data_IF_707935369305
#
_entry.id   IF_707935369305
#
_cell.length_a   1.000
_cell.length_b   1.000
_cell.length_c   1.000
_cell.angle_alpha   90.00
_cell.angle_beta   90.00
_cell.angle_gamma   90.00
#
_symmetry.space_group_name_H-M   'P 1'
#
loop_
_entity.id
_entity.type
_entity.pdbx_description
1 polymer ?
#
# COMPACT_ATOMS: atom_id res chain seq x y z
N UNK A 1 -27.27 39.60 48.64
CA UNK A 1 -28.08 41.00 48.43
C UNK A 1 -27.69 42.05 47.41
N UNK A 2 -28.32 42.37 46.94
CA UNK A 2 -28.95 43.75 45.83
C UNK A 2 -28.76 43.67 44.68
N UNK A 3 -28.90 44.06 43.49
CA UNK A 3 -30.38 43.27 42.71
C UNK A 3 -30.61 43.64 41.18
N UNK A 4 -30.69 42.32 40.43
CA UNK A 4 -31.10 42.77 39.11
C UNK A 4 -31.96 44.06 38.61
N UNK A 5 -31.89 45.06 37.91
CA UNK A 5 -32.90 45.00 36.82
C UNK A 5 -33.67 44.72 35.40
N UNK A 6 -34.32 44.70 35.30
CA UNK A 6 -35.53 44.05 34.46
C UNK A 6 -35.68 45.56 33.17
N UNK A 7 -35.97 45.34 32.02
CA UNK A 7 -36.86 45.75 31.36
C UNK A 7 -35.96 46.10 29.58
N UNK A 8 -35.75 46.53 28.50
CA UNK A 8 -37.52 46.83 28.26
C UNK A 8 -37.88 46.16 26.73
N UNK A 9 -38.61 45.45 26.58
CA UNK A 9 -39.21 45.55 25.14
C UNK A 9 -39.56 46.77 24.38
N UNK A 10 -39.03 46.97 23.25
CA UNK A 10 -39.16 48.10 22.01
C UNK A 10 -39.96 46.78 20.92
N UNK A 11 -40.99 46.84 20.45
CA UNK A 11 -41.75 47.01 19.23
C UNK A 11 -41.19 48.06 18.40
N UNK A 12 -40.58 47.37 16.93
CA UNK A 12 -40.76 48.05 16.09
C UNK A 12 -41.26 47.87 15.16
N UNK A 13 -42.03 48.24 14.19
CA UNK A 13 -43.14 48.04 12.93
C UNK A 13 -42.54 47.99 11.46
N UNK A 14 -43.05 46.88 11.04
CA UNK A 14 -43.57 46.33 9.35
C UNK A 14 -42.66 47.57 8.76
N UNK A 15 -42.19 47.72 7.61
CA UNK A 15 -41.61 48.28 6.05
C UNK A 15 -41.73 47.80 5.18
N UNK A 16 -43.30 47.64 4.60
CA UNK A 16 -42.74 46.69 3.35
C UNK A 16 -42.07 47.53 2.57
N UNK A 17 -41.03 47.71 1.55
CA UNK A 17 -40.02 47.58 0.39
C UNK A 17 -40.24 47.10 -0.61
N UNK A 18 -41.43 46.94 -1.30
CA UNK A 18 -41.52 46.74 -2.95
C UNK A 18 -40.28 47.18 -3.45
N UNK A 19 -39.39 46.47 -4.25
CA UNK A 19 -38.32 46.74 -4.71
C UNK A 19 -38.77 45.62 -5.99
N UNK A 20 -38.60 46.15 -7.39
CA UNK A 20 -39.00 45.59 -8.33
C UNK A 20 -37.21 45.22 -8.86
N UNK A 21 -37.14 43.63 -9.22
CA UNK A 21 -35.89 43.31 -9.21
C UNK A 21 -36.18 42.93 -10.56
N UNK A 22 -35.09 43.38 -11.57
CA UNK A 22 -35.39 42.68 -12.75
C UNK A 22 -34.43 41.48 -12.87
N UNK A 23 -35.10 40.71 -13.43
CA UNK A 23 -34.29 39.35 -13.07
C UNK A 23 -33.78 39.42 -14.99
N UNK A 24 -31.82 39.06 -14.13
CA UNK A 24 -31.69 38.60 -15.07
C UNK A 24 -31.98 37.29 -15.02
N UNK A 25 -32.41 36.52 -15.84
CA UNK A 25 -32.23 34.62 -16.32
C UNK A 25 -30.77 34.80 -16.56
N UNK A 26 -29.88 34.19 -15.46
CA UNK A 26 -28.83 33.50 -15.69
C UNK A 26 -29.25 31.79 -16.66
N UNK A 27 -29.25 31.65 -17.70
CA UNK A 27 -29.25 30.07 -17.83
C UNK A 27 -28.01 29.72 -17.50
N UNK A 28 -28.71 28.83 -16.09
CA UNK A 28 -28.24 27.10 -15.65
C UNK A 28 -28.53 26.91 -16.59
N UNK A 29 -27.69 26.24 -17.67
CA UNK A 29 -27.38 25.00 -18.32
C UNK A 29 -27.29 24.10 -17.61
N UNK A 30 -28.15 23.54 -16.86
CA UNK A 30 -28.20 22.39 -15.88
C UNK A 30 -27.97 20.77 -16.79
N UNK A 31 -26.50 20.92 -17.75
CA UNK A 31 -26.02 19.91 -18.21
C UNK A 31 -26.00 19.15 -16.56
N UNK A 32 -26.61 18.17 -16.17
CA UNK A 32 -26.09 17.43 -15.35
C UNK A 32 -25.18 16.54 -16.40
N UNK A 33 -24.01 16.77 -16.70
CA UNK A 33 -23.04 15.82 -17.36
C UNK A 33 -22.64 14.18 -16.47
N UNK A 34 -23.49 13.08 -16.55
CA UNK A 34 -23.11 11.90 -16.08
C UNK A 34 -21.85 11.98 -16.08
N UNK A 35 -21.23 12.18 -14.87
CA UNK A 35 -19.84 11.23 -15.01
C UNK A 35 -19.31 10.04 -15.58
N UNK A 36 -18.32 9.96 -16.27
CA UNK A 36 -18.32 8.49 -17.08
C UNK A 36 -18.21 7.69 -15.72
N UNK A 37 -18.79 6.60 -16.53
CA UNK A 37 -18.65 5.27 -15.44
C UNK A 37 -17.35 4.43 -15.47
N UNK A 38 -16.90 4.41 -16.75
CA UNK A 38 -16.20 3.60 -17.42
C UNK A 38 -14.95 4.00 -17.98
N UNK A 39 -13.60 3.66 -18.31
CA UNK A 39 -12.59 4.78 -19.36
C UNK A 39 -12.38 4.33 -20.34
N UNK A 40 -13.44 4.03 -21.36
CA UNK A 40 -13.54 3.21 -22.73
C UNK A 40 -13.71 4.54 -23.46
N UNK A 41 -13.90 5.94 -23.52
CA UNK A 41 -13.86 7.03 -24.05
C UNK A 41 -13.28 7.81 -22.99
N UNK A 42 -11.72 7.85 -23.11
CA UNK A 42 -10.72 8.60 -22.65
C UNK A 42 -10.64 10.58 -22.83
N UNK A 43 -10.80 10.53 -23.53
CA UNK A 43 -11.51 12.10 -24.68
C UNK A 43 -12.43 12.82 -23.69
N UNK A 44 -13.31 11.64 -23.26
CA UNK A 44 -14.80 12.36 -22.69
C UNK A 44 -14.48 12.11 -20.98
N UNK A 45 -13.45 11.23 -20.82
CA UNK A 45 -13.10 11.38 -19.46
C UNK A 45 -12.00 12.21 -18.87
N UNK A 46 -11.31 12.60 -19.92
CA UNK A 46 -10.46 13.78 -19.76
C UNK A 46 -11.20 15.55 -19.99
N UNK A 47 -12.18 15.37 -21.21
CA UNK A 47 -12.87 16.17 -21.01
C UNK A 47 -13.83 16.91 -19.53
N UNK A 48 -14.72 15.99 -19.18
CA UNK A 48 -15.25 15.96 -17.52
C UNK A 48 -14.47 16.03 -16.49
N UNK A 49 -13.31 15.48 -16.36
CA UNK A 49 -12.15 15.51 -15.54
C UNK A 49 -11.83 16.97 -15.51
N UNK A 50 -11.54 18.10 -15.97
CA UNK A 50 -11.04 19.46 -16.66
C UNK A 50 -11.27 19.96 -15.42
N UNK A 51 -10.67 20.85 -14.52
CA UNK A 51 -11.11 21.91 -13.34
C UNK A 51 -11.72 21.06 -12.30
N UNK A 52 -11.86 20.02 -12.11
CA UNK A 52 -12.25 18.92 -11.16
C UNK A 52 -11.09 19.30 -9.78
N UNK A 53 -11.49 19.09 -8.42
CA UNK A 53 -10.62 18.64 -7.55
C UNK A 53 -11.01 17.24 -6.91
N UNK A 54 -9.89 16.33 -6.82
CA UNK A 54 -9.93 15.22 -6.51
C UNK A 54 -9.58 15.09 -4.75
N UNK A 55 -10.36 14.36 -4.09
CA UNK A 55 -10.09 14.27 -2.84
C UNK A 55 -9.59 13.07 -2.70
N UNK A 56 -8.08 12.46 -2.31
CA UNK A 56 -7.74 11.24 -2.71
C UNK A 56 -7.46 10.83 -1.15
N UNK A 57 -8.04 10.18 -0.32
CA UNK A 57 -7.75 9.50 1.04
C UNK A 57 -6.63 8.33 0.84
N UNK A 58 -5.52 8.74 1.70
CA UNK A 58 -4.59 7.66 1.84
C UNK A 58 -3.99 7.76 3.09
N UNK A 59 -3.25 7.04 3.66
CA UNK A 59 -2.53 6.86 4.95
C UNK A 59 -1.48 7.78 4.86
N UNK A 60 -1.60 9.08 5.76
CA UNK A 60 -1.02 9.51 6.67
C UNK A 60 0.70 9.32 7.26
N UNK A 61 0.78 8.25 7.54
CA UNK A 61 1.85 8.13 8.36
C UNK A 61 3.86 8.32 7.76
N UNK A 62 3.52 8.67 6.61
CA UNK A 62 4.95 8.68 5.87
C UNK A 62 5.01 10.08 5.81
N UNK A 63 6.09 11.03 5.54
CA UNK A 63 5.87 12.39 5.28
C UNK A 63 6.36 12.34 4.03
N UNK A 64 7.49 11.20 3.47
CA UNK A 64 8.64 11.73 2.48
C UNK A 64 6.86 10.89 1.37
N UNK A 65 6.32 10.07 1.74
CA UNK A 65 4.73 9.41 0.49
C UNK A 65 4.40 10.67 0.29
N UNK A 66 4.09 11.77 1.49
CA UNK A 66 2.81 12.48 1.68
C UNK A 66 3.65 14.14 0.57
N UNK A 67 4.57 14.20 0.78
CA UNK A 67 5.85 14.94 -0.30
C UNK A 67 5.72 14.71 -1.85
N UNK A 68 5.79 13.26 -2.14
CA UNK A 68 5.84 13.28 -3.21
C UNK A 68 4.71 12.94 -3.96
N UNK A 69 3.74 12.87 -3.43
CA UNK A 69 2.06 13.02 -3.74
C UNK A 69 1.93 14.00 -3.92
N UNK A 70 2.32 15.25 -2.93
CA UNK A 70 1.81 16.39 -3.08
C UNK A 70 3.02 17.24 -3.90
N UNK A 71 4.43 16.90 -3.79
CA UNK A 71 5.26 17.92 -4.77
C UNK A 71 5.39 17.18 -6.27
N UNK A 72 4.81 16.19 -6.46
CA UNK A 72 5.14 15.22 -7.42
C UNK A 72 4.23 15.03 -8.12
N UNK A 73 3.08 14.35 -8.03
CA UNK A 73 1.74 13.69 -8.45
C UNK A 73 0.77 15.35 -8.45
N UNK A 74 0.97 16.10 -7.25
CA UNK A 74 -0.06 17.05 -8.05
C UNK A 74 0.25 18.04 -8.47
N UNK A 75 1.28 18.81 -8.95
CA UNK A 75 1.73 19.84 -9.88
C UNK A 75 1.90 19.49 -11.12
N UNK A 76 1.56 18.00 -11.25
CA UNK A 76 1.88 17.23 -13.00
C UNK A 76 0.22 17.28 -13.40
N UNK A 77 -0.59 17.17 -12.52
CA UNK A 77 -2.37 16.72 -12.43
C UNK A 77 -2.64 17.98 -12.86
N UNK A 78 -1.95 19.62 -12.21
CA UNK A 78 -2.92 20.67 -12.35
C UNK A 78 -2.31 20.57 -13.73
N UNK A 79 -0.80 20.97 -14.42
CA UNK A 79 0.04 21.36 -15.07
C UNK A 79 -0.65 20.94 -16.54
N UNK A 80 -0.91 19.50 -16.52
CA UNK A 80 -1.23 19.11 -17.72
C UNK A 80 -2.71 18.63 -17.76
N UNK A 81 -3.44 18.80 -17.04
CA UNK A 81 -5.06 18.13 -17.02
C UNK A 81 -5.28 18.73 -16.12
N UNK A 82 -5.42 20.05 -15.40
CA UNK A 82 -5.79 21.19 -15.05
C UNK A 82 -7.06 20.45 -13.44
N UNK A 83 -6.26 19.19 -12.84
CA UNK A 83 -6.60 18.97 -11.92
C UNK A 83 -6.48 19.56 -10.59
N UNK A 84 -7.03 19.81 -9.62
CA UNK A 84 -6.63 19.58 -8.33
C UNK A 84 -6.63 18.74 -7.44
N UNK A 85 -5.49 17.69 -7.08
CA UNK A 85 -5.24 16.94 -6.42
C UNK A 85 -5.07 17.85 -4.59
N UNK A 86 -6.25 16.91 -3.68
CA UNK A 86 -6.33 16.99 -2.45
C UNK A 86 -5.78 15.48 -1.58
N UNK A 87 -4.57 15.75 -1.04
CA UNK A 87 -4.25 14.63 -0.57
C UNK A 87 -5.32 14.84 1.00
N UNK A 88 -5.80 13.60 1.40
CA UNK A 88 -6.57 13.91 2.87
C UNK A 88 -6.27 12.69 3.60
N UNK A 89 -4.82 12.86 4.48
CA UNK A 89 -4.44 12.30 4.89
C UNK A 89 -5.30 11.27 5.88
N UNK A 90 -5.45 9.77 6.05
CA UNK A 90 -5.93 9.30 7.32
C UNK A 90 -5.12 8.24 8.05
N UNK A 91 -5.67 7.93 9.25
CA UNK A 91 -4.96 7.07 10.11
C UNK A 91 -4.62 5.38 9.90
N UNK A 92 -5.99 5.12 9.25
CA UNK A 92 -6.05 3.73 9.14
C UNK A 92 -6.87 3.85 7.51
N UNK A 93 -7.11 2.84 6.60
CA UNK A 93 -7.99 2.84 5.42
C UNK A 93 -9.20 2.65 5.96
N UNK A 94 -9.60 1.94 6.81
CA UNK A 94 -10.86 2.04 7.67
C UNK A 94 -12.06 2.86 7.76
N UNK A 95 -11.47 4.19 7.79
CA UNK A 95 -11.68 5.62 8.06
C UNK A 95 -12.58 6.30 7.32
N UNK A 96 -11.73 5.74 5.90
CA UNK A 96 -12.46 6.30 4.38
C UNK A 96 -13.37 5.36 3.86
N UNK A 97 -13.25 4.35 4.66
CA UNK A 97 -14.75 3.21 4.35
C UNK A 97 -15.54 3.18 4.99
N UNK A 98 -14.97 3.45 6.38
CA UNK A 98 -16.67 3.95 7.33
C UNK A 98 -17.56 5.66 6.48
N UNK A 99 -16.68 6.04 6.28
CA UNK A 99 -17.04 7.52 5.46
C UNK A 99 -17.75 7.28 3.90
N UNK A 100 -17.37 6.48 3.54
CA UNK A 100 -18.16 5.87 1.99
C UNK A 100 -19.74 5.23 2.52
N UNK A 101 -19.45 4.25 3.61
CA UNK A 101 -20.71 3.30 4.03
C UNK A 101 -21.74 4.39 4.69
N UNK A 102 -21.18 5.26 5.59
CA UNK A 102 -21.63 5.99 6.14
C UNK A 102 -22.57 7.03 4.74
N UNK A 103 -21.69 7.98 4.11
CA UNK A 103 -22.52 8.74 2.73
C UNK A 103 -23.67 7.88 2.31
N UNK A 104 -22.97 6.60 1.34
CA UNK A 104 -24.40 5.83 1.21
C UNK A 104 -25.72 5.57 2.41
N UNK A 105 -25.25 5.14 3.64
CA UNK A 105 -26.66 5.01 4.37
C UNK A 105 -27.50 6.41 4.85
N UNK A 106 -26.50 7.38 4.71
CA UNK A 106 -27.10 8.66 4.74
C UNK A 106 -28.19 9.20 2.91
N UNK A 107 -27.93 8.66 2.27
CA UNK A 107 -28.43 8.26 1.01
C UNK A 107 -28.04 9.83 0.02
N UNK A 108 -26.64 10.12 0.42
CA UNK A 108 -25.95 11.47 -0.07
C UNK A 108 -25.73 11.03 -1.49
N UNK A 109 -25.89 11.76 -2.68
CA UNK A 109 -25.27 11.63 -3.74
C UNK A 109 -24.03 12.60 -4.28
N UNK A 110 -23.14 12.12 -4.72
CA UNK A 110 -21.74 13.17 -5.05
C UNK A 110 -20.84 12.79 -3.69
N UNK A 111 -20.55 11.75 -3.03
CA UNK A 111 -19.84 11.50 -2.28
C UNK A 111 -17.99 12.46 -1.75
N UNK A 112 -18.00 12.51 -0.63
CA UNK A 112 -17.04 13.72 -0.58
C UNK A 112 -15.11 12.76 -0.75
N UNK A 113 -15.60 11.16 -0.75
CA UNK A 113 -14.18 10.75 -1.04
C UNK A 113 -14.23 10.51 -2.78
N UNK A 114 -13.11 10.48 -3.16
CA UNK A 114 -12.93 10.86 -4.80
C UNK A 114 -12.42 9.48 -5.01
N UNK A 115 -11.18 9.01 -4.34
CA UNK A 115 -10.27 8.18 -4.24
C UNK A 115 -9.59 7.84 -3.09
N UNK A 116 -9.52 6.34 -2.99
CA UNK A 116 -9.15 5.89 -1.78
C UNK A 116 -7.28 4.72 -1.89
N UNK A 117 -6.66 5.17 -0.89
CA UNK A 117 -5.78 3.97 -1.30
C UNK A 117 -6.18 2.92 -0.60
N UNK A 118 -6.11 1.91 -0.77
CA UNK A 118 -6.81 0.63 -0.38
C UNK A 118 -6.62 -0.60 -0.55
N UNK A 119 -6.63 -1.64 0.46
CA UNK A 119 -5.93 -3.05 0.30
C UNK A 119 -6.46 -3.96 1.01
N UNK A 120 -6.71 -5.32 0.75
CA UNK A 120 -7.31 -6.33 1.72
C UNK A 120 -8.54 -6.49 1.93
N UNK A 121 -9.39 -6.45 3.24
CA UNK A 121 -9.77 -6.05 4.04
C UNK A 121 -10.86 -5.20 3.76
N UNK A 122 -10.63 -4.13 3.59
CA UNK A 122 -10.85 -2.70 3.25
C UNK A 122 -11.82 -2.89 2.22
N UNK A 123 -10.98 -2.98 1.06
CA UNK A 123 -10.99 -3.77 -0.35
C UNK A 123 -12.33 -4.98 -0.82
N UNK A 124 -12.49 -5.55 0.09
CA UNK A 124 -13.12 -6.19 0.25
C UNK A 124 -14.70 -6.33 1.05
N UNK A 125 -14.64 -5.11 1.72
CA UNK A 125 -15.51 -4.98 2.55
C UNK A 125 -16.45 -3.78 1.99
N UNK A 126 -15.82 -2.88 0.78
CA UNK A 126 -16.65 -1.98 0.02
C UNK A 126 -17.07 -2.75 -1.37
N UNK A 127 -16.28 -3.90 -1.72
CA UNK A 127 -16.57 -4.25 -3.10
C UNK A 127 -18.16 -5.03 -2.61
N UNK A 128 -18.20 -6.24 -1.72
CA UNK A 128 -19.16 -7.02 -0.97
C UNK A 128 -20.82 -6.17 -1.54
N UNK A 129 -20.33 -4.88 -0.61
CA UNK A 129 -21.60 -3.83 -0.26
C UNK A 129 -21.84 -3.15 -1.33
N UNK A 130 -20.88 -3.25 -2.96
CA UNK A 130 -21.54 -2.38 -4.02
C UNK A 130 -20.89 -1.38 -4.05
N UNK A 131 -20.14 -0.87 -3.48
CA UNK A 131 -19.92 0.53 -3.25
C UNK A 131 -18.65 1.06 -3.74
N UNK A 132 -17.88 -0.19 -4.79
CA UNK A 132 -16.54 0.81 -5.42
C UNK A 132 -16.95 0.32 -7.09
N UNK A 133 -16.72 1.95 -7.66
CA UNK A 133 -16.69 1.79 -9.11
C UNK A 133 -15.64 0.68 -9.82
N UNK A 134 -16.92 -0.08 -10.75
CA UNK A 134 -16.17 -0.94 -11.69
C UNK A 134 -15.94 -0.91 -12.93
N UNK A 135 -15.28 -1.62 -13.88
CA UNK A 135 -15.24 -1.36 -15.34
C UNK A 135 -13.99 -0.17 -15.73
N UNK A 136 -13.61 0.16 -14.77
CA UNK A 136 -12.56 1.50 -14.92
C UNK A 136 -11.09 0.94 -15.15
N UNK A 137 -10.38 0.14 -13.88
CA UNK A 137 -9.67 0.39 -13.70
C UNK A 137 -8.74 -0.41 -15.11
N UNK A 138 -9.05 -1.47 -15.71
CA UNK A 138 -8.17 -2.25 -16.97
C UNK A 138 -8.59 -1.51 -17.97
N UNK A 139 -9.59 -0.66 -18.39
CA UNK A 139 -9.72 0.51 -19.18
C UNK A 139 -8.75 1.62 -19.18
N UNK A 140 -8.01 1.94 -18.51
CA UNK A 140 -7.43 3.02 -18.54
C UNK A 140 -5.92 2.71 -19.46
N UNK A 141 -5.67 4.40 -20.03
CA UNK A 141 -4.78 3.94 -21.21
C UNK A 141 -3.02 3.31 -20.84
N UNK A 142 -3.18 3.14 -19.45
CA UNK A 142 -1.72 2.94 -19.49
C UNK A 142 -1.66 1.52 -18.49
N UNK A 143 -3.21 0.51 -18.32
CA UNK A 143 -3.73 -0.28 -17.94
C UNK A 143 -2.67 -1.53 -18.37
N UNK A 144 -2.76 -1.64 -19.82
CA UNK A 144 -1.40 -2.35 -20.34
C UNK A 144 -0.23 -2.99 -19.98
N UNK A 145 0.29 -1.60 -19.28
CA UNK A 145 1.57 -1.47 -18.39
C UNK A 145 1.55 -2.86 -16.99
N UNK A 146 0.64 -2.94 -16.85
CA UNK A 146 0.53 -3.94 -15.91
C UNK A 146 0.58 -5.04 -16.10
N UNK A 147 0.81 -5.63 -15.23
CA UNK A 147 0.81 -7.65 -15.24
C UNK A 147 0.37 -7.93 -14.78
N UNK A 148 -1.35 -7.43 -15.19
CA UNK A 148 -2.73 -8.49 -15.39
C UNK A 148 -3.03 -9.70 -14.52
N UNK A 149 -2.09 -10.96 -15.32
CA UNK A 149 -1.81 -12.37 -15.18
C UNK A 149 -1.00 -12.55 -14.19
N UNK A 150 0.05 -11.76 -13.62
CA UNK A 150 0.60 -12.19 -12.40
C UNK A 150 -1.00 -12.37 -11.10
N UNK A 151 -0.95 -13.27 -10.45
CA UNK A 151 -2.01 -13.18 -9.39
C UNK A 151 -1.16 -12.36 -7.62
N UNK A 152 -0.20 -12.19 -7.88
CA UNK A 152 -0.01 -11.13 -7.05
C UNK A 152 -0.31 -9.85 -7.23
N UNK A 153 -0.23 -9.26 -8.39
CA UNK A 153 -0.95 -7.49 -9.19
C UNK A 153 -2.44 -8.01 -9.70
N UNK A 154 -2.85 -9.30 -9.97
CA UNK A 154 -4.56 -9.76 -10.28
C UNK A 154 -5.45 -10.01 -9.05
N UNK A 155 -4.68 -9.85 -7.19
CA UNK A 155 -5.74 -10.51 -6.49
C UNK A 155 -4.84 -9.44 -5.41
N UNK A 156 -5.80 -9.15 -4.65
CA UNK A 156 -5.80 -7.87 -3.30
C UNK A 156 -5.89 -8.85 -2.34
N UNK A 157 -4.95 -9.28 -1.18
CA UNK A 157 -5.22 -10.67 -0.10
C UNK A 157 -6.09 -11.61 -0.82
N UNK A 158 -5.50 -11.97 -1.67
CA UNK A 158 -6.35 -13.44 -2.34
C UNK A 158 -7.82 -12.95 -3.37
N UNK A 159 -7.99 -11.87 -3.10
CA UNK A 159 -9.68 -11.40 -4.16
C UNK A 159 -8.84 -10.88 -4.81
N UNK A 160 -10.26 -11.38 -5.86
CA UNK A 160 -10.03 -10.68 -7.66
C UNK A 160 -10.46 -8.96 -7.40
N UNK A 161 -9.10 -8.26 -7.98
CA UNK A 161 -9.34 -7.01 -7.90
C UNK A 161 -10.73 -6.86 -9.13
N UNK A 162 -10.84 -7.35 -10.39
CA UNK A 162 -12.01 -7.26 -11.21
C UNK A 162 -11.32 -5.97 -12.23
N UNK A 163 -12.00 -5.22 -12.35
CA UNK A 163 -12.05 -3.50 -12.95
C UNK A 163 -12.15 -2.74 -11.50
N UNK A 164 -11.92 -2.88 -10.58
CA UNK A 164 -12.40 -2.24 -9.42
C UNK A 164 -11.38 -1.30 -8.75
N UNK A 165 -10.25 -1.54 -9.06
CA UNK A 165 -9.02 -1.54 -8.45
C UNK A 165 -7.46 -1.17 -9.50
N UNK A 166 -7.11 0.04 -9.34
CA UNK A 166 -5.58 0.27 -9.75
C UNK A 166 -4.82 0.13 -9.72
N UNK A 167 -3.11 -0.74 -9.59
CA UNK A 167 -2.14 -0.49 -8.95
C UNK A 167 -1.96 0.85 -9.20
N UNK A 168 -0.79 1.43 -7.68
CA UNK A 168 -0.25 2.50 -8.10
C UNK A 168 1.66 2.39 -7.30
N UNK A 169 1.63 1.33 -6.42
CA UNK A 169 2.66 0.87 -6.27
C UNK A 169 2.77 -0.24 -5.94
N UNK A 170 4.19 -0.83 -5.33
CA UNK A 170 4.07 -2.52 -5.03
C UNK A 170 5.10 -2.26 -3.72
N UNK A 171 5.52 -2.78 -2.85
CA UNK A 171 6.26 -3.59 -1.62
C UNK A 171 6.12 -4.90 -1.82
N UNK A 172 7.81 -5.25 -1.32
CA UNK A 172 8.12 -6.88 -1.40
C UNK A 172 8.99 -7.18 0.15
N UNK A 173 8.48 -8.28 0.67
CA UNK A 173 9.41 -7.84 1.82
C UNK A 173 10.81 -8.62 1.22
N UNK A 174 12.11 -7.96 1.86
CA UNK A 174 13.30 -7.83 1.93
C UNK A 174 13.96 -8.25 3.03
N UNK A 175 15.15 -8.52 3.01
CA UNK A 175 16.23 -8.89 4.49
C UNK A 175 17.23 -7.68 4.10
N UNK A 176 17.62 -6.83 5.11
CA UNK A 176 18.99 -6.37 5.24
C UNK A 176 20.16 -6.90 5.95
N UNK A 177 20.92 -6.92 5.11
CA UNK A 177 22.41 -6.88 5.98
C UNK A 177 23.39 -6.34 6.22
N UNK A 178 24.20 -6.19 6.82
CA UNK A 178 25.58 -5.24 7.10
C UNK A 178 27.01 -5.83 6.37
N UNK A 179 27.26 -5.53 4.63
CA UNK A 179 28.17 -5.72 3.61
C UNK A 179 29.84 -5.83 4.40
N UNK A 180 29.61 -4.70 5.78
CA UNK A 180 30.93 -4.71 6.10
C UNK A 180 31.06 -5.89 6.97
N UNK A 181 29.97 -6.29 7.38
CA UNK A 181 30.01 -7.79 8.73
C UNK A 181 29.76 -8.98 8.19
N UNK A 182 28.89 -9.29 6.95
CA UNK A 182 28.52 -10.69 6.69
C UNK A 182 28.56 -10.37 5.19
N UNK A 183 29.18 -11.43 5.10
CA UNK A 183 29.22 -11.93 3.28
C UNK A 183 28.39 -12.20 2.62
N UNK A 184 28.30 -11.99 1.04
CA UNK A 184 27.08 -12.15 0.32
C UNK A 184 27.21 -13.64 0.50
N UNK A 185 28.10 -14.42 0.02
CA UNK A 185 27.93 -15.63 0.11
C UNK A 185 27.87 -16.67 1.70
N UNK A 186 27.55 -15.92 2.65
CA UNK A 186 27.07 -16.42 4.04
C UNK A 186 25.58 -16.41 3.99
N UNK A 187 25.08 -15.18 3.19
CA UNK A 187 23.46 -15.01 2.92
C UNK A 187 22.89 -16.72 3.12
N UNK A 188 21.19 -16.80 3.91
CA UNK A 188 20.56 -17.79 3.87
C UNK A 188 20.21 -17.93 2.63
N UNK A 189 19.34 -18.36 1.33
CA UNK A 189 18.63 -18.33 0.32
C UNK A 189 17.24 -19.02 0.37
N UNK A 190 16.91 -19.39 1.76
CA UNK A 190 15.70 -20.24 2.29
C UNK A 190 15.45 -20.06 3.47
N UNK A 191 14.08 -20.41 3.78
CA UNK A 191 14.13 -20.68 5.45
C UNK A 191 14.57 -21.49 6.37
N UNK A 192 14.69 -22.71 5.44
CA UNK A 192 15.72 -24.30 5.69
C UNK A 192 16.86 -23.61 6.05
N UNK A 193 17.52 -22.43 4.98
CA UNK A 193 19.15 -22.45 5.39
C UNK A 193 18.90 -21.12 6.09
N UNK A 194 18.22 -20.25 6.37
CA UNK A 194 18.08 -18.89 7.80
C UNK A 194 17.99 -19.96 8.81
N UNK A 195 17.26 -21.09 8.97
CA UNK A 195 17.02 -22.07 10.52
C UNK A 195 18.59 -22.40 10.60
N UNK A 196 19.21 -23.03 9.40
CA UNK A 196 20.65 -23.54 10.20
C UNK A 196 21.71 -22.16 10.28
N UNK A 197 21.27 -21.62 9.69
CA UNK A 197 22.35 -20.23 9.65
C UNK A 197 22.05 -19.29 10.76
N UNK A 198 20.89 -19.32 11.26
CA UNK A 198 20.58 -18.91 12.86
C UNK A 198 21.08 -19.57 13.98
N UNK A 199 20.99 -21.53 13.72
CA UNK A 199 21.70 -22.21 15.02
C UNK A 199 23.18 -22.09 15.21
N UNK A 200 23.97 -21.91 13.73
CA UNK A 200 25.06 -21.35 13.42
C UNK A 200 25.75 -20.42 14.50
N UNK A 201 25.03 -19.46 14.57
CA UNK A 201 25.07 -17.79 14.67
C UNK A 201 24.29 -17.38 15.83
N UNK A 202 24.38 -18.17 16.96
CA UNK A 202 22.95 -18.34 18.29
C UNK A 202 22.74 -16.57 18.64
N UNK A 203 21.82 -16.56 18.59
CA UNK A 203 21.32 -15.08 19.64
C UNK A 203 21.99 -13.43 18.51
N UNK A 204 21.94 -14.06 16.91
CA UNK A 204 22.40 -13.14 15.82
C UNK A 204 21.36 -12.80 14.90
N UNK A 205 19.78 -13.09 15.06
CA UNK A 205 19.07 -13.44 14.23
C UNK A 205 17.65 -12.53 14.91
N UNK A 206 16.43 -12.26 14.68
CA UNK A 206 15.43 -12.95 15.37
C UNK A 206 14.43 -12.03 14.13
N UNK A 207 12.77 -11.97 14.45
CA UNK A 207 12.18 -11.45 13.46
C UNK A 207 10.90 -10.82 14.70
N UNK A 208 10.14 -9.35 13.69
CA UNK A 208 8.74 -8.86 14.70
C UNK A 208 8.06 -10.10 14.72
N UNK A 209 7.43 -9.79 16.12
CA UNK A 209 6.09 -10.41 16.35
C UNK A 209 4.77 -10.44 15.55
N UNK A 210 4.41 -11.56 15.10
CA UNK A 210 3.37 -11.61 14.60
C UNK A 210 2.76 -10.98 15.70
N UNK A 211 1.51 -9.91 14.95
CA UNK A 211 0.47 -9.59 15.35
C UNK A 211 -0.41 -8.22 14.79
N UNK A 212 -1.72 -7.81 14.86
CA UNK A 212 -2.51 -6.46 14.63
C UNK A 212 -1.42 -5.67 14.39
N UNK A 213 -1.34 -5.16 13.60
CA UNK A 213 -0.15 -3.74 13.16
C UNK A 213 1.19 -4.17 12.96
N UNK A 214 1.24 -5.44 13.16
CA UNK A 214 2.76 -6.06 12.99
C UNK A 214 3.14 -7.14 11.86
N UNK A 215 2.03 -6.16 10.65
CA UNK A 215 2.22 -6.83 9.16
C UNK A 215 3.51 -8.10 8.68
N UNK A 216 5.22 -7.08 9.25
CA UNK A 216 6.14 -8.02 8.71
C UNK A 216 6.37 -9.16 9.53
N UNK A 217 6.13 -8.98 10.61
CA UNK A 217 6.35 -10.64 11.60
C UNK A 217 5.28 -11.43 10.94
N UNK A 218 4.08 -10.75 10.61
CA UNK A 218 2.98 -12.15 10.37
C UNK A 218 3.73 -12.61 8.73
N UNK A 219 4.09 -11.71 7.67
CA UNK A 219 4.86 -11.93 6.72
C UNK A 219 5.98 -13.36 6.62
N UNK A 220 6.85 -13.06 7.80
CA UNK A 220 8.20 -13.72 7.92
C UNK A 220 7.46 -14.90 8.15
N UNK A 221 6.07 -15.24 8.61
CA UNK A 221 5.81 -16.50 9.57
C UNK A 221 5.00 -16.96 8.18
N UNK A 222 4.39 -16.58 7.61
CA UNK A 222 3.63 -17.00 6.30
C UNK A 222 4.56 -16.99 5.36
N UNK A 223 5.98 -16.27 5.28
CA UNK A 223 7.10 -16.71 4.09
C UNK A 223 7.80 -18.42 4.22
N UNK A 224 7.72 -18.50 5.40
CA UNK A 224 8.16 -20.05 6.38
C UNK A 224 7.18 -21.44 6.26
N UNK A 225 6.17 -21.11 6.31
CA UNK A 225 4.58 -21.78 5.81
C UNK A 225 4.32 -22.19 4.22
N UNK A 226 4.92 -20.93 3.57
CA UNK A 226 4.70 -21.35 2.09
C UNK A 226 5.90 -22.48 1.70
N UNK A 227 7.14 -22.15 1.58
CA UNK A 227 8.53 -23.39 1.86
C UNK A 227 8.05 -24.32 1.88
N UNK A 228 7.64 -24.23 3.91
CA UNK A 228 7.63 -26.00 4.09
C UNK A 228 6.44 -26.43 3.73
N UNK A 229 5.23 -25.99 2.74
CA UNK A 229 4.33 -26.27 1.88
C UNK A 229 4.17 -26.46 0.68
N UNK A 230 5.44 -25.94 0.19
CA UNK A 230 5.72 -26.24 -1.36
C UNK A 230 5.25 -24.91 -2.06
N UNK A 231 4.97 -23.85 -1.56
CA UNK A 231 5.05 -22.74 -2.49
C UNK A 231 3.19 -21.66 -2.05
N UNK A 232 3.26 -20.81 -2.31
CA UNK A 232 2.32 -19.44 -2.47
C UNK A 232 1.08 -19.99 -2.15
N UNK A 233 1.30 -19.94 -3.78
CA UNK A 233 -0.04 -20.15 -4.85
C UNK A 233 -1.35 -20.99 -4.41
N UNK A 234 -0.80 -21.98 -3.51
CA UNK A 234 -2.17 -23.09 -2.07
C UNK A 234 -2.85 -22.57 -1.53
N UNK A 235 -2.11 -21.13 -0.90
CA UNK A 235 -2.41 -20.43 0.34
C UNK A 235 -3.67 -19.16 -0.70
N UNK A 236 -3.30 -19.03 -1.69
CA UNK A 236 -4.41 -17.23 -2.06
C UNK A 236 -5.93 -17.79 -2.00
N UNK A 237 -6.37 -18.73 -1.97
CA UNK A 237 -8.24 -18.92 -1.28
C UNK A 237 -7.91 -19.80 0.06
N UNK A 238 -8.77 -19.52 1.07
CA UNK A 238 -8.73 -20.04 2.30
C UNK A 238 -9.66 -21.35 2.14
N UNK A 239 -8.65 -22.07 2.63
CA UNK A 239 -8.95 -23.54 3.14
C UNK A 239 -8.59 -23.76 4.58
N UNK A 240 -9.50 -24.43 5.32
CA UNK A 240 -9.36 -24.98 6.53
C UNK A 240 -8.41 -25.75 6.87
N UNK A 241 -8.52 -27.18 5.94
CA UNK A 241 -7.74 -28.31 5.64
C UNK A 241 -6.68 -28.09 5.45
N UNK A 242 -6.16 -27.60 4.66
CA UNK A 242 -4.76 -27.06 4.30
C UNK A 242 -4.31 -26.35 5.82
N UNK A 243 -4.79 -25.28 6.32
CA UNK A 243 -4.32 -24.92 7.67
C UNK A 243 -3.89 -26.11 8.54
N UNK A 244 -4.83 -26.95 8.65
CA UNK A 244 -4.57 -28.08 9.74
C UNK A 244 -3.58 -28.90 9.22
N UNK A 245 -3.57 -29.36 8.19
CA UNK A 245 -2.30 -30.04 7.48
C UNK A 245 -1.01 -29.46 7.69
N UNK A 246 -0.63 -28.30 7.90
CA UNK A 246 0.74 -27.61 7.63
C UNK A 246 1.15 -26.81 8.68
N UNK A 247 0.33 -26.07 9.45
CA UNK A 247 0.41 -25.70 10.27
C UNK A 247 1.27 -26.10 11.58
N UNK A 248 0.90 -27.66 11.98
CA UNK A 248 2.07 -28.19 12.91
C UNK A 248 3.68 -28.22 12.42
N UNK A 249 3.56 -28.40 11.11
CA UNK A 249 4.85 -28.28 10.82
C UNK A 249 5.26 -26.96 10.73
N UNK A 250 4.81 -25.64 10.44
CA UNK A 250 5.43 -24.22 11.18
C UNK A 250 5.42 -24.42 12.13
N UNK A 251 4.60 -24.36 13.43
CA UNK A 251 5.06 -24.52 14.64
C UNK A 251 6.08 -25.61 14.95
N UNK A 252 6.30 -26.63 14.47
CA UNK A 252 7.89 -27.62 14.69
C UNK A 252 9.40 -26.46 13.99
N UNK A 253 8.88 -25.52 13.30
CA UNK A 253 9.72 -24.76 12.44
C UNK A 253 10.57 -23.82 13.34
N UNK A 254 9.25 -23.16 14.09
CA UNK A 254 9.31 -21.71 14.17
C UNK A 254 9.83 -22.25 15.76
N UNK A 255 9.57 -23.41 16.57
CA UNK A 255 9.78 -24.04 17.75
C UNK A 255 11.18 -24.37 18.19
N UNK A 256 11.73 -25.27 16.77
CA UNK A 256 13.44 -25.53 16.51
C UNK A 256 14.01 -24.52 16.22
N UNK A 257 13.53 -22.99 15.68
CA UNK A 257 14.63 -22.12 15.54
C UNK A 257 14.76 -21.39 16.68
N UNK A 258 13.58 -21.18 17.54
CA UNK A 258 13.44 -20.49 18.76
C UNK A 258 14.76 -20.29 19.86
N UNK A 259 15.27 -21.18 19.98
CA UNK A 259 16.42 -21.25 21.04
C UNK A 259 17.69 -20.61 20.19
N UNK A 260 17.87 -20.73 18.90
CA UNK A 260 18.87 -20.11 18.38
C UNK A 260 18.75 -18.51 17.98
N UNK A 261 17.07 -17.71 18.28
CA UNK A 261 16.88 -16.31 18.31
C UNK A 261 17.75 -15.55 19.16
N UNK A 262 18.13 -13.93 19.06
CA UNK A 262 18.28 -13.41 19.92
C UNK A 262 17.75 -13.84 21.11
N UNK A 263 18.18 -13.36 22.29
CA UNK A 263 17.83 -13.27 23.97
C UNK A 263 16.67 -14.93 23.59
N UNK A 264 17.49 -16.12 23.23
CA UNK A 264 16.73 -17.48 22.98
C UNK A 264 15.21 -17.22 22.65
N UNK A 265 14.57 -16.22 21.64
CA UNK A 265 13.56 -15.99 21.54
C UNK A 265 12.63 -16.01 22.67
N UNK A 266 12.94 -15.67 23.98
CA UNK A 266 12.04 -15.36 25.01
C UNK A 266 11.32 -13.78 24.98
N UNK A 267 11.87 -12.70 23.82
CA UNK A 267 11.03 -11.89 23.39
C UNK A 267 11.71 -11.57 22.02
N UNK A 268 10.97 -10.70 21.09
CA UNK A 268 10.53 -10.30 20.41
C UNK A 268 10.60 -8.69 20.07
N UNK A 269 11.12 -8.31 19.08
CA UNK A 269 10.91 -7.06 18.81
C UNK A 269 9.63 -6.91 18.11
N UNK A 270 8.18 -5.66 18.24
CA UNK A 270 7.24 -5.29 18.09
C UNK A 270 6.91 -4.27 16.77
N UNK A 271 8.26 -3.65 16.51
CA UNK A 271 7.80 -3.17 15.14
C UNK A 271 9.22 -3.21 14.22
N UNK A 272 9.41 -2.44 13.45
CA UNK A 272 10.15 -2.58 12.63
C UNK A 272 12.02 -1.66 13.23
N UNK A 273 11.12 -0.16 13.71
CA UNK A 273 12.25 0.61 14.30
C UNK A 273 13.01 0.02 14.96
N UNK A 274 12.32 -1.19 16.33
CA UNK A 274 13.21 -1.66 17.09
C UNK A 274 13.86 -2.78 16.76
N UNK A 275 13.73 -3.78 15.25
CA UNK A 275 14.48 -4.54 14.63
C UNK A 275 15.23 -3.84 13.91
N UNK A 276 15.35 -2.40 13.65
CA UNK A 276 16.47 -1.92 12.99
C UNK A 276 17.41 -1.56 13.93
N UNK A 277 17.20 -1.24 15.09
CA UNK A 277 17.57 -0.45 16.08
C UNK A 277 18.75 -1.86 16.59
N UNK A 278 18.43 -2.69 16.82
CA UNK A 278 18.96 -4.01 16.94
C UNK A 278 20.01 -3.95 15.65
N UNK A 279 19.68 -4.44 14.38
CA UNK A 279 20.44 -4.42 13.61
C UNK A 279 21.83 -3.17 13.91
N UNK A 280 21.19 -2.07 13.94
CA UNK A 280 22.33 -0.58 13.82
C UNK A 280 23.23 -0.85 15.06
N UNK A 281 22.29 -1.37 16.13
CA UNK A 281 23.38 -1.85 16.86
C UNK A 281 24.39 -3.06 16.83
N UNK A 282 24.50 -3.76 16.24
CA UNK A 282 25.35 -4.66 16.20
C UNK A 282 24.47 -6.03 17.49
N UNK A 283 23.40 -5.85 17.40
CA UNK A 283 23.20 -7.26 18.42
C UNK A 283 22.43 -8.52 17.26
N UNK A 284 21.73 -7.95 15.73
CA UNK A 284 21.55 -8.86 15.23
C UNK A 284 22.29 -8.87 13.59
N UNK A 285 22.38 -9.66 12.68
CA UNK A 285 22.97 -9.60 11.36
C UNK A 285 21.87 -8.82 10.50
N UNK A 286 20.83 -9.43 10.29
CA UNK A 286 19.92 -9.08 9.50
C UNK A 286 18.89 -8.26 10.28
N UNK A 287 18.36 -7.19 9.31
CA UNK A 287 16.61 -6.37 9.64
C UNK A 287 16.34 -6.77 8.33
N UNK A 288 15.21 -5.84 7.89
CA UNK A 288 13.91 -5.71 6.70
C UNK A 288 13.70 -4.90 6.00
N UNK A 289 13.55 -4.98 5.18
CA UNK A 289 12.93 -3.44 4.40
C UNK A 289 11.28 -4.16 3.68
N UNK A 290 10.54 -3.32 3.07
CA UNK A 290 9.09 -3.52 2.30
C UNK A 290 9.68 -2.65 1.21
N UNK A 291 10.66 -1.44 1.24
CA UNK A 291 11.16 -0.79 0.06
C UNK A 291 11.63 -1.47 -1.03
N UNK A 292 10.78 -1.54 -2.49
CA UNK A 292 11.38 -2.41 -3.75
C UNK A 292 13.00 -1.83 -3.91
N UNK A 293 13.08 -0.74 -3.64
CA UNK A 293 14.10 0.15 -3.34
C UNK A 293 15.24 -0.31 -2.91
N UNK A 294 14.83 -1.30 -1.53
CA UNK A 294 15.82 -1.31 -0.99
C UNK A 294 16.21 -0.71 0.10
N UNK A 295 17.10 -1.18 1.07
CA UNK A 295 17.23 0.40 2.31
C UNK A 295 17.92 1.86 2.36
N UNK A 296 17.91 2.39 0.76
CA UNK A 296 18.28 3.24 0.42
C UNK A 296 17.80 4.76 1.62
N UNK A 297 16.69 4.22 1.41
CA UNK A 297 16.01 5.52 2.61
C UNK A 297 16.80 5.49 3.73
N UNK A 298 16.36 3.87 4.50
CA UNK A 298 16.83 4.10 5.79
C UNK A 298 18.60 4.44 6.05
N UNK A 299 19.35 4.55 5.05
CA UNK A 299 20.48 4.23 5.26
C UNK A 299 20.79 5.83 5.17
N UNK A 300 20.14 6.69 4.03
CA UNK A 300 19.97 8.57 4.06
C UNK A 300 19.60 8.88 5.45
N UNK A 301 18.49 8.05 6.23
CA UNK A 301 18.31 8.71 7.24
C UNK A 301 18.93 8.00 8.30
N UNK A 302 19.99 7.26 8.52
CA UNK A 302 21.14 7.25 9.37
C UNK A 302 20.40 6.02 10.43
N UNK A 303 19.12 5.53 9.58
CA UNK A 303 18.34 4.20 10.67
C UNK A 303 19.56 2.90 10.50
N UNK A 304 20.41 2.90 9.38
CA UNK A 304 20.63 1.50 9.20
C UNK A 304 22.18 1.96 9.33
N UNK A 305 23.28 1.18 9.22
CA UNK A 305 24.43 1.41 8.42
C UNK A 305 24.74 1.92 6.84
N UNK A 306 25.66 2.82 6.82
CA UNK A 306 25.78 2.66 4.88
C UNK A 306 26.75 1.47 4.22
N UNK A 307 26.65 1.07 4.54
CA UNK A 307 26.85 -0.77 4.04
C UNK A 307 25.81 -1.36 3.88
N UNK A 308 24.83 -1.04 4.72
CA UNK A 308 23.21 -2.33 4.88
C UNK A 308 23.47 -2.76 2.85
N UNK A 309 22.88 -4.08 2.76
CA UNK A 309 22.15 -4.20 1.19
C UNK A 309 21.25 -5.07 1.34
N UNK A 310 20.14 -4.67 0.70
CA UNK A 310 19.06 -5.79 0.64
C UNK A 310 19.48 -7.07 -0.14
N UNK A 311 18.65 -8.18 0.65
CA UNK A 311 18.72 -9.69 -0.07
C UNK A 311 17.31 -10.27 0.25
N UNK A 312 16.78 -11.24 -0.64
CA UNK A 312 15.82 -12.12 -0.90
C UNK A 312 16.18 -13.47 -0.77
N UNK A 313 15.18 -14.38 -0.19
CA UNK A 313 15.08 -15.69 -0.68
C UNK A 313 15.07 -16.33 -2.08
N UNK A 314 15.51 -17.39 -2.33
CA UNK A 314 15.04 -17.94 -3.57
C UNK A 314 14.19 -18.99 -3.92
N UNK A 315 13.22 -19.29 -2.82
CA UNK A 315 11.94 -19.83 -2.35
C UNK A 315 10.82 -19.11 -2.52
N UNK A 316 10.54 -17.49 -1.66
CA UNK A 316 9.62 -16.64 -1.85
C UNK A 316 10.18 -15.51 -1.45
N UNK A 317 9.54 -14.02 -2.06
CA UNK A 317 9.57 -13.30 -1.10
C UNK A 317 8.22 -12.50 -1.27
N UNK A 318 7.69 -12.21 -0.08
CA UNK A 318 5.90 -11.95 0.06
C UNK A 318 6.02 -10.78 -0.49
N UNK A 319 4.93 -10.11 -1.62
CA UNK A 319 4.77 -8.84 -2.04
C UNK A 319 3.46 -8.81 -2.23
N UNK A 320 2.92 -7.48 -2.02
CA UNK A 320 1.60 -6.74 -2.46
C UNK A 320 1.86 -5.57 -3.70
N UNK A 321 1.32 -5.10 -4.02
CA UNK A 321 0.81 -4.35 -5.01
C UNK A 321 -0.33 -2.71 -4.09
N UNK A 322 0.01 -2.02 -4.22
CA UNK A 322 -0.67 -0.85 -3.36
C UNK A 322 -1.60 -0.44 -4.41
N UNK A 323 -3.32 -0.31 -4.14
CA UNK A 323 -4.03 0.25 -5.28
C UNK A 323 -4.88 1.05 -4.77
N UNK A 324 -5.64 1.53 -5.91
CA UNK A 324 -6.29 2.65 -5.56
C UNK A 324 -7.51 2.59 -6.00
N UNK A 325 -8.69 2.64 -5.33
CA UNK A 325 -10.16 2.78 -5.63
C UNK A 325 -11.04 3.63 -5.84
N UNK A 326 -12.01 4.18 -6.83
CA UNK A 326 -13.14 5.34 -6.55
C UNK A 326 -14.36 4.61 -6.23
N UNK A 327 -15.27 5.10 -5.09
CA UNK A 327 -16.42 4.66 -4.67
C UNK A 327 -17.34 4.68 -5.51
N UNK A 328 -18.29 4.35 -5.61
CA UNK A 328 -19.35 4.27 -6.77
C UNK A 328 -20.40 5.83 -6.72
N UNK A 329 -20.27 6.23 -5.95
CA UNK A 329 -20.77 7.46 -5.47
C UNK A 329 -19.58 8.76 -5.81
N UNK A 330 -18.34 8.67 -6.10
CA UNK A 330 -17.50 9.93 -6.24
C UNK A 330 -18.36 10.57 -7.27
N UNK A 331 -17.64 11.49 -6.25
CA UNK A 331 -18.34 13.14 -6.84
C UNK A 331 -17.63 13.05 -8.60
N UNK A 332 -16.07 13.24 -8.54
CA UNK A 332 -15.09 13.37 -9.44
C UNK A 332 -14.66 12.00 -10.30
N UNK A 333 -15.33 10.85 -9.79
CA UNK A 333 -15.13 9.76 -10.42
C UNK A 333 -13.73 9.99 -12.10
N UNK A 334 -14.45 10.63 -12.88
CA UNK A 334 -13.58 11.15 -13.87
C UNK A 334 -11.98 11.75 -13.51
N UNK A 335 -12.43 12.83 -12.95
CA UNK A 335 -10.57 12.68 -12.43
C UNK A 335 -9.57 11.59 -11.69
N UNK A 336 -10.88 11.18 -10.98
CA UNK A 336 -9.89 10.13 -10.18
C UNK A 336 -9.58 9.07 -11.12
N UNK A 337 -10.10 8.58 -12.09
CA UNK A 337 -9.54 7.99 -13.26
C UNK A 337 -8.07 8.54 -13.86
N UNK A 338 -8.10 9.73 -13.91
CA UNK A 338 -6.61 10.69 -14.65
C UNK A 338 -6.28 10.72 -13.82
N UNK A 339 -5.97 10.77 -12.59
CA UNK A 339 -5.10 10.36 -11.25
C UNK A 339 -4.91 9.30 -11.45
N UNK A 340 -5.49 7.82 -11.42
CA UNK A 340 -5.25 6.54 -11.23
C UNK A 340 -4.55 6.21 -12.75
N UNK A 341 -4.57 6.58 -13.68
CA UNK A 341 -3.51 6.62 -14.81
C UNK A 341 -2.77 6.96 -14.83
N UNK A 342 -2.49 8.78 -14.19
CA UNK A 342 -0.97 8.93 -14.26
C UNK A 342 -0.17 8.51 -13.23
N UNK A 343 -1.07 7.46 -12.26
CA UNK A 343 -0.38 6.48 -10.98
C UNK A 343 0.83 5.81 -12.12
N UNK A 344 -0.09 5.15 -13.29
CA UNK A 344 0.97 4.26 -13.61
C UNK A 344 1.64 4.32 -15.01
N UNK A 345 1.94 6.03 -15.10
CA UNK A 345 2.56 6.85 -16.14
C UNK A 345 4.26 6.10 -16.36
N UNK A 346 5.17 5.53 -16.79
CA UNK A 346 6.46 5.46 -16.61
C UNK A 346 6.74 6.47 -16.43
N UNK A 347 7.11 7.50 -16.60
CA UNK A 347 7.43 8.89 -15.71
C UNK A 347 7.78 8.98 -13.80
N UNK A 348 6.05 9.05 -13.34
CA UNK A 348 5.75 8.76 -12.49
C UNK A 348 6.41 7.38 -11.49
N UNK A 349 6.45 6.63 -12.45
CA UNK A 349 6.77 4.76 -12.18
C UNK A 349 8.20 4.96 -11.96
N UNK A 350 9.12 5.79 -12.91
CA UNK A 350 10.33 6.42 -12.72
C UNK A 350 10.94 7.00 -11.68
N UNK A 351 10.22 8.22 -11.53
CA UNK A 351 10.24 8.88 -10.39
C UNK A 351 10.03 8.72 -9.48
N UNK A 352 9.10 7.36 -8.97
CA UNK A 352 8.80 7.03 -7.68
C UNK A 352 10.09 6.38 -6.59
N UNK A 353 10.43 5.51 -7.91
CA UNK A 353 12.04 4.28 -7.40
C UNK A 353 13.26 5.28 -6.86
N UNK A 354 12.99 6.33 -7.59
CA UNK A 354 14.92 6.91 -7.68
C UNK A 354 14.92 7.44 -5.84
N UNK A 355 15.53 6.85 -5.12
CA UNK A 355 15.94 6.71 -3.37
C UNK A 355 15.93 8.38 -3.44
N UNK A 356 16.35 9.39 -4.09
CA UNK A 356 16.81 10.68 -3.87
C UNK A 356 14.79 11.56 -3.44
N UNK A 357 14.09 10.70 -4.20
CA UNK A 357 12.54 11.52 -4.25
C UNK A 357 12.11 10.87 -2.82
N UNK A 358 12.38 9.58 -2.11
CA UNK A 358 12.17 9.41 -0.43
C UNK A 358 10.83 8.53 -0.83
N UNK A 359 9.79 8.30 -1.72
CA UNK A 359 8.80 7.47 -2.29
C UNK A 359 9.57 6.15 -1.59
N UNK A 360 10.21 5.42 -1.88
CA UNK A 360 10.70 3.84 -1.48
C UNK A 360 10.07 2.79 -1.88
N UNK A 361 8.69 2.58 -2.98
CA UNK A 361 7.88 2.14 -2.93
C UNK A 361 8.31 1.85 -4.28
N UNK A 362 8.03 0.27 -4.72
CA UNK A 362 8.31 -0.37 -6.43
C UNK A 362 7.08 0.03 -7.57
N UNK A 363 7.41 -0.77 -8.36
CA UNK A 363 6.58 -0.36 -9.46
C UNK A 363 5.33 -1.10 -9.30
N UNK A 364 4.11 -0.45 -10.17
CA UNK A 364 2.97 -0.82 -10.23
C UNK A 364 2.97 -1.37 -11.57
N UNK A 365 3.68 -1.11 -12.46
CA UNK A 365 3.79 -1.30 -13.80
C UNK A 365 5.01 -2.55 -14.38
N UNK A 366 4.52 -3.40 -15.30
CA UNK A 366 5.59 -4.21 -15.63
C UNK A 366 6.97 -2.95 -16.76
N UNK A 367 7.89 -3.18 -16.34
CA UNK A 367 9.00 -2.52 -17.10
C UNK A 367 8.87 -3.02 -18.37
N UNK A 368 8.89 -4.44 -18.46
CA UNK A 368 9.48 -4.94 -19.92
C UNK A 368 7.93 -4.91 -20.96
N UNK A 369 6.41 -4.49 -20.43
CA UNK A 369 5.72 -3.91 -21.60
C UNK A 369 5.94 -2.54 -22.24
N UNK A 370 6.78 -1.76 -21.17
CA UNK A 370 6.80 -0.42 -21.49
C UNK A 370 7.70 -0.16 -22.99
N UNK A 371 7.05 -0.36 -24.56
CA UNK A 371 8.03 0.24 -25.22
C UNK A 371 8.19 0.75 -25.80
N UNK A 372 7.88 2.22 -25.87
CA UNK A 372 8.19 3.81 -25.99
C UNK A 372 9.76 3.73 -25.63
N UNK A 373 10.74 3.91 -26.13
CA UNK A 373 12.26 3.86 -25.97
C UNK A 373 12.52 4.78 -24.91
N UNK A 374 12.07 6.41 -24.99
CA UNK A 374 12.32 7.43 -24.08
C UNK A 374 11.87 6.99 -22.97
N UNK A 375 10.00 6.69 -22.77
CA UNK A 375 9.82 5.79 -21.74
C UNK A 375 10.87 4.70 -20.74
N UNK A 376 11.42 4.19 -21.59
CA UNK A 376 12.12 2.76 -21.05
C UNK A 376 13.54 3.37 -20.45
N UNK A 377 13.93 4.21 -21.24
CA UNK A 377 15.30 4.81 -20.53
C UNK A 377 15.14 5.71 -19.36
N UNK A 378 14.30 6.22 -18.89
CA UNK A 378 13.90 6.61 -17.52
C UNK A 378 13.39 5.46 -16.84
N UNK A 379 12.80 4.35 -16.90
CA UNK A 379 12.83 3.37 -15.93
C UNK A 379 14.41 2.26 -16.03
N UNK A 380 14.67 2.33 -16.83
CA UNK A 380 16.55 2.03 -16.76
C UNK A 380 17.13 2.81 -16.05
N UNK A 381 17.11 4.05 -16.34
CA UNK A 381 18.07 5.15 -15.54
C UNK A 381 17.16 5.17 -14.38
N UNK A 382 16.60 5.11 -13.52
CA UNK A 382 16.06 4.90 -12.23
C UNK A 382 15.98 3.67 -11.49
N UNK A 383 16.33 2.96 -12.12
CA UNK A 383 16.80 1.51 -12.01
C UNK A 383 18.33 1.43 -11.41
N UNK A 384 18.97 2.35 -12.47
CA UNK A 384 20.15 2.40 -12.24
C UNK A 384 20.93 3.05 -11.30
N UNK A 385 20.04 3.91 -10.36
CA UNK A 385 20.03 4.80 -9.47
C UNK A 385 19.91 4.55 -7.99
N UNK A 386 19.16 2.98 -7.91
CA UNK A 386 19.30 2.18 -6.78
C UNK A 386 20.05 1.86 -6.06
N UNK A 387 21.48 1.49 -6.95
CA UNK A 387 22.87 1.59 -6.11
C UNK A 387 22.59 -0.48 -5.47
N UNK A 388 24.25 -0.22 -5.25
CA UNK A 388 24.43 -1.77 -4.61
C UNK A 388 23.46 -1.87 -3.49
N UNK A 389 22.96 -1.18 -2.69
CA UNK A 389 22.05 -1.64 -1.35
C UNK A 389 20.93 -2.24 -2.26
N UNK A 390 20.48 -1.76 -3.24
CA UNK A 390 18.92 -2.65 -3.54
C UNK A 390 19.38 -4.22 -4.51
N UNK A 391 18.11 -5.04 -4.01
CA UNK A 391 18.35 -6.24 -4.63
C UNK A 391 17.96 -5.80 -6.15
N UNK A 392 19.04 -6.86 -7.36
CA UNK A 392 18.41 -6.94 -8.75
C UNK A 392 17.17 -6.61 -8.90
N UNK A 393 16.24 -5.32 -10.06
CA UNK A 393 14.80 -5.78 -9.99
C UNK A 393 14.53 -7.14 -10.78
N UNK A 394 15.33 -7.85 -11.16
CA UNK A 394 15.02 -9.06 -12.21
C UNK A 394 14.60 -10.38 -10.78
N UNK A 395 15.51 -10.23 -9.59
CA UNK A 395 15.77 -11.27 -8.92
C UNK A 395 14.82 -11.02 -8.26
N UNK A 396 14.26 -9.88 -7.80
CA UNK A 396 13.69 -9.10 -6.72
C UNK A 396 11.62 -9.68 -7.59
N UNK A 397 11.97 -9.49 -8.80
CA UNK A 397 10.69 -9.92 -9.55
C UNK A 397 10.22 -11.42 -9.50
N UNK A 398 11.43 -12.33 -9.87
CA UNK A 398 11.46 -13.92 -9.77
C UNK A 398 11.02 -14.08 -8.48
N UNK A 399 11.77 -13.24 -7.81
CA UNK A 399 11.43 -14.33 -6.03
C UNK A 399 10.20 -13.58 -5.68
N UNK A 400 8.94 -13.14 -6.19
CA UNK A 400 7.77 -12.70 -5.49
C UNK A 400 6.44 -13.43 -5.88
N UNK A 401 5.94 -13.57 -4.67
CA UNK A 401 4.74 -14.51 -4.56
C UNK A 401 3.42 -13.43 -3.75
N UNK A 402 2.49 -13.56 -3.51
CA UNK A 402 1.61 -12.99 -3.23
C UNK A 402 1.28 -13.63 -1.95
N UNK A 403 0.31 -12.44 -1.67
CA UNK A 403 0.02 -12.63 0.25
C UNK A 403 -0.66 -13.62 0.34
N UNK A 404 -1.31 -14.34 1.48
CA UNK A 404 -2.19 -15.39 1.92
C UNK A 404 -3.61 -14.88 1.46
N UNK A 405 -4.77 -15.80 1.65
CA UNK A 405 -6.08 -15.12 2.07
C UNK A 405 -6.15 -14.66 3.41
N UNK A 406 -6.81 -13.36 3.30
CA UNK A 406 -7.12 -12.53 4.61
C UNK A 406 -7.35 -14.08 5.99
N UNK A 407 -8.41 -14.54 5.64
CA UNK A 407 -8.51 -15.52 7.22
C UNK A 407 -6.81 -16.31 7.76
N UNK A 408 -6.28 -16.19 7.39
CA UNK A 408 -4.84 -17.13 7.43
C UNK A 408 -4.13 -15.71 8.33
N UNK A 409 -4.26 -14.36 7.89
CA UNK A 409 -3.48 -13.58 9.05
C UNK A 409 -3.80 -13.63 10.08
N UNK A 410 -5.19 -14.05 10.60
CA UNK A 410 -6.00 -13.96 11.74
C UNK A 410 -5.00 -15.38 12.43
N UNK A 411 -5.20 -16.61 11.73
CA UNK A 411 -4.72 -18.00 12.50
C UNK A 411 -3.23 -18.10 12.61
N UNK A 412 -2.50 -16.98 11.55
CA UNK A 412 -0.68 -17.33 12.25
C UNK A 412 -0.79 -16.22 13.20
N UNK A 413 -1.27 -15.26 13.23
CA UNK A 413 -1.22 -14.17 14.25
C UNK A 413 -1.21 -14.67 15.94
N UNK A 414 -2.96 -15.78 15.64
CA UNK A 414 -3.13 -16.12 17.30
C UNK A 414 -2.73 -17.25 17.27
N UNK A 415 -2.14 -18.37 16.01
CA UNK A 415 -1.39 -19.75 16.48
C UNK A 415 0.13 -19.33 17.07
N UNK A 416 1.29 -18.63 16.85
CA UNK A 416 2.13 -17.94 16.68
C UNK A 416 1.91 -18.06 18.53
N UNK A 417 1.13 -16.50 18.60
CA UNK A 417 0.99 -16.31 20.33
C UNK A 417 0.70 -17.93 21.30
N UNK A 418 -0.47 -18.23 20.33
CA UNK A 418 -0.55 -19.60 21.74
C UNK A 418 0.61 -20.69 21.76
N UNK A 419 0.79 -21.11 20.56
CA UNK A 419 1.86 -21.99 20.40
C UNK A 419 3.32 -21.53 20.73
N UNK A 420 4.28 -20.31 20.32
CA UNK A 420 5.35 -19.95 21.04
C UNK A 420 5.63 -19.02 21.83
N UNK A 421 4.42 -18.48 22.73
CA UNK A 421 4.24 -17.32 23.91
C UNK A 421 3.59 -18.11 24.66
N UNK A 422 3.27 -19.20 24.44
CA UNK A 422 2.38 -19.94 25.64
C UNK A 422 0.98 -20.17 25.54
N UNK A 423 0.35 -19.10 25.13
CA UNK A 423 -0.80 -18.65 25.43
C UNK A 423 -0.70 -16.99 26.79
N UNK A 424 0.10 -16.57 26.72
CA UNK A 424 -0.16 -15.52 28.31
C UNK A 424 -0.98 -14.72 27.38
#
# INVERSE_FOLDING_TARGET
MSPIPRRTVAKLALAALVIAGCSSTSADDGSTRTSPSDASDWDEVLAAARGQAVNWYLWGGSESINAFVDDTYGPVLRDRFGITLNRVPIADTVDAVNQVIAQRDAGTTGGAVDLIWINGENFATLRDQGLLLDGWARDLPNADLVDWDNPAVSRDFGVDVGAMESPWSSAQFQFVYDSARTSEAELPRSYAELSDWACAHPGRFTYIAPGPGAFQGTRFVKGALFELSGGASQWATFDQSMWDEWSPALWAYLDALRPCLWRNGDTYPKEENELHRLFANDEIDFTITQAAVGPGALIADGVVPPTSKAFVFDTNSIGDVNYVAIPADARHAAAAMVVANLLLDPSMQAAQIIPANGFGLGYAIDPSRVTDPEQRGLLDDAAGRLGDAAVDPAVLSSALVGDAAVPYQDLVETGWRDQLLGGL
#
